data_IF_368657509056
#
_entry.id   IF_368657509056
#
_cell.length_a   1.000
_cell.length_b   1.000
_cell.length_c   1.000
_cell.angle_alpha   90.00
_cell.angle_beta   90.00
_cell.angle_gamma   90.00
#
_symmetry.space_group_name_H-M   'P 1'
#
loop_
_entity.id
_entity.type
_entity.pdbx_description
1 polymer ?
#
# COMPACT_ATOMS: atom_id res chain seq x y z
N UNK A 1 -1.20 -9.29 10.55
CA UNK A 1 -0.02 -9.42 11.54
C UNK A 1 0.42 -10.80 11.04
N UNK A 2 0.51 -11.95 10.99
CA UNK A 2 1.36 -13.20 10.83
C UNK A 2 2.16 -13.32 9.42
N UNK A 3 1.89 -12.63 8.47
CA UNK A 3 2.46 -13.21 7.02
C UNK A 3 3.40 -11.99 7.34
N UNK A 4 3.72 -10.84 8.06
CA UNK A 4 4.58 -9.84 8.49
C UNK A 4 5.88 -10.60 9.12
N UNK A 5 5.26 -11.32 10.08
CA UNK A 5 6.57 -12.06 11.02
C UNK A 5 6.82 -13.24 10.41
N UNK A 6 6.05 -14.19 9.31
CA UNK A 6 6.63 -15.00 8.51
C UNK A 6 8.77 -15.24 8.41
N UNK A 7 9.35 -15.97 9.05
CA UNK A 7 10.45 -16.21 8.76
C UNK A 7 10.46 -17.47 7.67
N UNK A 8 11.37 -16.61 6.40
CA UNK A 8 11.70 -17.31 5.16
C UNK A 8 13.45 -18.24 5.33
N UNK A 9 13.73 -18.76 4.92
CA UNK A 9 15.11 -19.28 4.94
C UNK A 9 16.12 -18.39 4.02
N UNK A 10 16.93 -17.91 4.55
CA UNK A 10 17.88 -17.08 3.29
C UNK A 10 18.03 -17.50 1.74
N UNK A 11 18.51 -19.15 1.74
CA UNK A 11 18.61 -19.59 0.48
C UNK A 11 16.84 -19.31 0.10
N UNK A 12 16.18 -19.23 0.39
CA UNK A 12 14.66 -18.70 -0.80
C UNK A 12 14.86 -17.55 -0.76
N UNK A 13 15.39 -16.47 -1.03
CA UNK A 13 15.76 -15.26 -1.78
C UNK A 13 14.80 -14.76 -2.54
N UNK A 14 14.25 -15.19 -3.46
CA UNK A 14 12.96 -15.29 -4.74
C UNK A 14 11.83 -15.17 -3.72
N UNK A 15 11.54 -15.83 -2.47
CA UNK A 15 10.16 -16.01 -1.62
C UNK A 15 10.28 -14.88 -1.06
N UNK A 16 10.96 -14.48 -0.20
CA UNK A 16 11.95 -13.23 0.47
C UNK A 16 11.50 -11.91 -0.63
N UNK A 17 12.03 -12.23 -1.72
CA UNK A 17 11.73 -10.80 -2.75
C UNK A 17 10.35 -10.63 -2.69
N UNK A 18 9.24 -11.90 -2.78
CA UNK A 18 7.72 -12.06 -3.28
C UNK A 18 7.49 -11.21 -2.08
N UNK A 19 7.68 -11.36 -0.61
CA UNK A 19 7.11 -11.18 0.27
C UNK A 19 7.45 -9.59 1.20
N UNK A 20 8.67 -9.05 0.45
CA UNK A 20 8.89 -7.66 0.74
C UNK A 20 8.05 -7.00 -0.76
N UNK A 21 7.92 -7.03 -2.01
CA UNK A 21 7.21 -6.35 -2.82
C UNK A 21 5.83 -6.72 -2.31
N UNK A 22 4.85 -8.04 -1.88
CA UNK A 22 4.06 -7.55 -1.25
C UNK A 22 3.70 -7.03 -0.27
N UNK A 23 4.54 -7.11 0.97
CA UNK A 23 4.11 -5.93 2.80
C UNK A 23 4.57 -4.26 1.71
N UNK A 24 5.89 -3.77 0.38
CA UNK A 24 5.08 -2.82 -0.17
C UNK A 24 4.26 -2.21 -0.77
N UNK A 25 4.01 -3.45 -1.00
CA UNK A 25 1.95 -2.82 -1.79
C UNK A 25 1.18 -2.73 -0.22
N UNK A 26 1.35 -3.45 0.15
CA UNK A 26 0.84 -3.26 1.80
C UNK A 26 0.42 -1.45 2.14
N UNK A 27 1.65 -0.99 2.08
CA UNK A 27 2.44 0.21 2.52
C UNK A 27 1.69 1.56 1.65
N UNK A 28 1.93 0.73 0.52
CA UNK A 28 2.08 2.21 -0.31
C UNK A 28 0.78 2.12 -1.52
N UNK A 29 -0.04 0.95 -1.74
CA UNK A 29 -0.77 0.50 -2.73
C UNK A 29 -0.68 0.57 -4.16
N UNK A 30 1.06 0.15 -4.56
CA UNK A 30 1.04 -0.02 -5.36
C UNK A 30 1.10 -1.37 -6.24
N UNK A 31 0.02 -1.66 -7.19
CA UNK A 31 -0.06 -2.83 -8.13
C UNK A 31 1.58 -3.39 -8.53
N UNK A 32 1.34 -4.41 -8.86
CA UNK A 32 2.78 -5.26 -9.61
C UNK A 32 3.62 -4.25 -10.12
N UNK A 33 3.02 -4.02 -11.49
CA UNK A 33 3.84 -3.20 -12.71
C UNK A 33 4.22 -2.68 -12.16
N UNK A 34 3.71 -1.59 -11.64
CA UNK A 34 4.58 -0.24 -11.17
C UNK A 34 5.49 -0.34 -9.59
N UNK A 35 5.24 -1.45 -9.42
CA UNK A 35 6.24 -1.87 -7.97
C UNK A 35 7.21 -2.09 -8.49
N UNK A 36 7.75 -3.11 -9.23
CA UNK A 36 9.03 -3.71 -9.97
C UNK A 36 9.21 -2.52 -11.25
N UNK A 37 9.01 -1.53 -11.36
CA UNK A 37 9.62 -0.63 -12.10
C UNK A 37 9.70 0.71 -11.33
N UNK A 38 9.22 0.59 -10.02
CA UNK A 38 9.64 1.86 -9.32
C UNK A 38 11.36 2.04 -9.16
N UNK A 39 12.02 3.23 -9.52
CA UNK A 39 13.33 3.49 -9.40
C UNK A 39 13.38 4.44 -8.18
N UNK A 40 14.89 5.11 -7.80
CA UNK A 40 14.89 5.95 -7.16
C UNK A 40 14.73 7.67 -7.45
N UNK A 41 14.33 7.48 -8.65
CA UNK A 41 13.90 8.74 -9.20
C UNK A 41 12.46 9.12 -9.00
N UNK A 42 11.97 7.95 -8.51
CA UNK A 42 10.18 8.26 -8.11
C UNK A 42 10.08 8.45 -6.71
N UNK A 43 11.30 8.52 -5.76
CA UNK A 43 11.02 9.53 -4.50
C UNK A 43 11.86 10.80 -4.29
N UNK A 44 11.26 11.33 -3.82
CA UNK A 44 11.14 12.70 -3.30
C UNK A 44 11.30 12.99 -1.82
N UNK A 45 11.65 14.42 -1.37
CA UNK A 45 11.38 14.73 -0.24
C UNK A 45 10.39 16.18 -0.41
N UNK A 46 9.79 16.56 0.55
CA UNK A 46 8.66 17.21 0.75
C UNK A 46 9.64 18.54 1.40
N UNK A 47 9.29 19.43 1.75
CA UNK A 47 9.77 20.75 2.43
C UNK A 47 10.19 20.55 3.76
N UNK A 48 9.27 19.49 4.78
CA UNK A 48 9.25 18.95 5.70
C UNK A 48 10.28 18.26 5.90
N UNK A 49 10.85 17.65 5.18
CA UNK A 49 12.10 16.48 4.87
C UNK A 49 11.69 15.07 4.42
N UNK A 50 9.91 14.88 4.87
CA UNK A 50 9.59 13.11 4.54
C UNK A 50 9.36 13.05 3.58
N UNK A 51 9.93 11.52 2.99
CA UNK A 51 9.87 10.88 2.24
C UNK A 51 9.02 10.42 1.21
N UNK A 52 8.72 10.56 0.11
CA UNK A 52 7.49 10.56 -0.81
C UNK A 52 7.99 9.34 -1.91
N UNK A 53 6.90 8.89 -2.03
CA UNK A 53 7.24 7.85 -3.60
C UNK A 53 6.03 8.95 -4.44
N UNK A 54 6.30 9.31 -5.83
CA UNK A 54 6.06 9.41 -7.24
C UNK A 54 5.84 8.59 -8.18
N UNK A 55 4.76 8.14 -8.73
CA UNK A 55 5.22 7.08 -10.01
C UNK A 55 3.57 7.16 -10.74
N UNK A 56 4.15 7.09 -12.40
CA UNK A 56 2.98 7.16 -12.91
C UNK A 56 2.70 5.50 -13.00
N UNK A 57 1.15 5.36 -13.01
CA UNK A 57 0.69 3.78 -13.32
C UNK A 57 0.87 3.39 -14.89
N UNK A 58 1.53 2.51 -14.69
CA UNK A 58 1.43 1.39 -16.47
C UNK A 58 0.35 1.52 -16.99
N UNK A 59 -0.87 0.94 -16.18
CA UNK A 59 -2.15 0.70 -16.70
C UNK A 59 -3.03 1.93 -17.17
N UNK A 60 -2.80 3.06 -16.50
CA UNK A 60 -3.73 4.33 -16.26
C UNK A 60 -3.22 5.55 -16.78
N UNK A 61 -1.90 5.35 -16.99
CA UNK A 61 -0.74 6.91 -17.11
C UNK A 61 -1.31 7.87 -15.59
N UNK A 62 -1.74 7.89 -14.75
CA UNK A 62 -2.38 8.06 -13.88
C UNK A 62 -1.46 8.72 -12.66
N UNK A 63 -1.19 9.83 -11.97
CA UNK A 63 -0.01 9.85 -11.34
C UNK A 63 -0.56 9.87 -9.89
N UNK A 64 -0.07 8.87 -8.96
CA UNK A 64 0.13 7.90 -7.65
C UNK A 64 1.03 8.85 -7.02
N UNK A 65 0.85 9.20 -5.55
CA UNK A 65 2.07 9.63 -4.59
C UNK A 65 1.26 9.38 -3.61
N UNK A 66 2.47 9.14 -2.48
CA UNK A 66 2.16 8.55 -1.50
C UNK A 66 3.77 8.73 -0.28
N UNK A 67 3.10 9.31 0.88
CA UNK A 67 3.96 9.68 1.97
C UNK A 67 4.77 8.46 2.09
N UNK A 68 6.05 7.61 2.41
CA UNK A 68 6.63 6.57 3.02
C UNK A 68 6.07 6.74 4.19
N UNK A 69 5.77 5.45 5.15
CA UNK A 69 5.42 5.04 6.21
C UNK A 69 7.15 4.29 6.27
N UNK A 70 7.34 4.55 7.73
CA UNK A 70 8.50 3.41 8.57
C UNK A 70 9.03 2.37 7.68
N UNK A 71 7.67 1.67 7.73
CA UNK A 71 7.92 0.33 6.89
C UNK A 71 8.25 -0.07 5.74
N UNK A 72 7.63 0.82 5.06
CA UNK A 72 8.16 1.23 3.56
C UNK A 72 9.83 1.37 3.76
N UNK A 73 9.72 2.37 3.85
CA UNK A 73 11.52 2.74 3.74
C UNK A 73 12.48 1.55 4.20
N UNK A 74 11.93 1.17 5.60
CA UNK A 74 12.99 -0.32 5.69
C UNK A 74 12.99 -1.31 4.61
N UNK A 75 11.62 -1.50 4.24
CA UNK A 75 11.63 -2.43 2.55
C UNK A 75 12.80 -2.19 1.79
N UNK A 76 12.75 -0.64 1.36
CA UNK A 76 13.52 -0.20 0.21
C UNK A 76 14.60 -0.14 0.49
N UNK A 77 15.55 -0.06 1.90
CA UNK A 77 16.45 0.54 2.91
C UNK A 77 17.43 -0.89 2.63
N UNK A 78 16.51 -2.47 3.03
CA UNK A 78 17.28 -3.56 2.89
C UNK A 78 17.47 -4.00 1.33
N UNK A 79 17.24 -3.22 0.47
CA UNK A 79 17.49 -3.42 -1.16
C UNK A 79 18.32 -2.50 -1.54
N UNK A 80 18.45 -1.30 -0.77
CA UNK A 80 19.63 -0.50 -1.18
C UNK A 80 20.95 -0.88 -1.95
N UNK A 81 20.79 -0.93 -2.88
CA UNK A 81 22.33 -1.71 -3.64
C UNK A 81 22.60 -0.41 -5.54
N UNK A 82 23.70 0.30 -5.26
CA UNK A 82 24.27 1.41 -6.49
C UNK A 82 24.15 0.41 -7.72
N UNK A 83 24.16 -0.87 -7.61
CA UNK A 83 24.65 -1.62 -9.07
C UNK A 83 22.61 -1.33 -9.87
N UNK A 84 21.81 -1.28 -9.46
CA UNK A 84 20.66 -1.51 -9.36
C UNK A 84 20.38 0.09 -10.16
N UNK A 85 19.14 -0.08 -10.97
CA UNK A 85 18.16 1.56 -11.52
C UNK A 85 16.61 0.93 -10.38
N UNK A 86 16.10 -0.18 -10.16
CA UNK A 86 14.88 -0.77 -9.58
C UNK A 86 15.16 -0.39 -7.96
N UNK A 87 14.34 -0.16 -7.09
CA UNK A 87 14.50 0.05 -5.54
C UNK A 87 14.30 -1.56 -5.27
N UNK A 88 13.47 -2.66 -5.91
CA UNK A 88 13.82 -3.67 -5.06
C UNK A 88 14.07 -4.51 -6.59
N UNK A 89 15.23 -6.09 -6.26
CA UNK A 89 15.14 -6.94 -7.34
C UNK A 89 13.99 -7.32 -8.46
N UNK A 90 14.51 -7.71 -9.76
CA UNK A 90 13.67 -7.75 -10.58
C UNK A 90 13.16 -9.60 -10.43
N UNK A 91 12.19 -9.82 -10.30
CA UNK A 91 10.81 -10.35 -10.10
C UNK A 91 9.96 -10.33 -11.29
N UNK A 92 10.03 -12.01 -12.28
CA UNK A 92 8.65 -11.91 -13.23
C UNK A 92 7.18 -11.97 -12.32
N UNK A 93 6.50 -12.13 -13.09
CA UNK A 93 4.60 -12.40 -12.62
C UNK A 93 4.61 -13.63 -12.64
N UNK A 94 5.01 -14.66 -13.04
CA UNK A 94 4.64 -16.12 -12.95
C UNK A 94 5.76 -16.30 -11.35
N UNK A 95 7.14 -15.89 -11.68
CA UNK A 95 7.37 -16.61 -10.34
C UNK A 95 7.09 -15.80 -8.96
N UNK A 96 6.36 -14.53 -9.17
CA UNK A 96 6.11 -14.28 -7.97
C UNK A 96 4.80 -14.81 -7.79
N UNK A 97 3.60 -15.04 -8.54
CA UNK A 97 2.82 -15.75 -8.25
C UNK A 97 2.79 -17.11 -7.33
N UNK A 98 3.69 -17.74 -8.27
CA UNK A 98 3.97 -19.17 -7.46
C UNK A 98 4.42 -18.96 -6.09
N UNK A 99 5.88 -18.47 -6.00
CA UNK A 99 6.30 -17.91 -4.53
C UNK A 99 4.88 -17.32 -3.53
N UNK A 100 3.55 -16.50 -4.08
CA UNK A 100 2.66 -15.85 -3.42
C UNK A 100 1.81 -17.38 -2.78
N UNK A 101 1.68 -18.24 -3.54
CA UNK A 101 1.07 -19.41 -2.77
C UNK A 101 1.89 -20.39 -2.50
N UNK A 102 2.84 -20.11 -2.65
CA UNK A 102 3.97 -21.29 -1.74
C UNK A 102 4.21 -20.53 -0.23
N UNK A 103 4.13 -18.92 -0.25
CA UNK A 103 4.20 -18.35 0.86
C UNK A 103 2.68 -18.43 1.44
N UNK A 104 1.09 -18.57 1.33
CA UNK A 104 0.36 -18.82 1.55
C UNK A 104 0.44 -19.57 2.61
N UNK A 105 0.86 -21.04 1.90
CA UNK A 105 0.93 -22.33 2.90
C UNK A 105 1.55 -22.12 3.68
N UNK A 106 3.15 -21.44 3.87
CA UNK A 106 3.94 -21.60 5.23
C UNK A 106 3.39 -20.59 6.25
N UNK A 107 2.39 -19.62 5.93
CA UNK A 107 2.23 -18.78 6.42
C UNK A 107 0.13 -19.19 7.50
N UNK A 108 0.02 -20.62 6.55
CA UNK A 108 -1.16 -21.43 7.43
C UNK A 108 -2.13 -20.40 7.22
N UNK A 109 -2.51 -19.52 5.80
CA UNK A 109 -3.52 -18.91 5.56
C UNK A 109 -4.27 -20.10 4.89
N UNK A 110 -5.87 -19.84 5.04
CA UNK A 110 -6.88 -20.54 4.09
C UNK A 110 -7.57 -20.09 2.68
N UNK A 111 -7.43 -18.41 2.99
CA UNK A 111 -7.52 -17.51 1.84
C UNK A 111 -6.55 -17.63 0.51
N UNK A 112 -6.92 -17.67 -0.37
CA UNK A 112 -5.98 -17.50 -1.64
C UNK A 112 -4.82 -16.00 -1.60
N UNK A 113 -3.94 -16.03 -1.92
CA UNK A 113 -3.07 -14.59 -1.47
C UNK A 113 -2.59 -14.24 -2.64
N UNK A 114 -3.14 -13.07 -3.18
CA UNK A 114 -2.72 -12.63 -4.48
C UNK A 114 -2.11 -11.44 -4.12
N UNK A 115 -1.29 -10.59 -4.77
CA UNK A 115 -0.71 -9.72 -4.54
C UNK A 115 -1.32 -8.58 -4.56
N UNK A 116 -2.16 -8.24 -5.56
CA UNK A 116 -3.42 -6.82 -5.14
C UNK A 116 -3.53 -6.84 -4.22
N UNK A 117 -4.09 -8.01 -3.15
CA UNK A 117 -4.37 -7.74 -1.91
C UNK A 117 -4.09 -6.83 -1.10
N UNK A 118 -2.39 -6.57 -1.04
CA UNK A 118 -2.11 -5.80 -0.62
C UNK A 118 -2.19 -4.60 -0.96
N UNK A 119 -2.21 -3.96 -1.93
CA UNK A 119 -3.26 -2.55 -2.68
C UNK A 119 -4.51 -2.67 -1.78
N UNK A 120 -5.56 -3.57 -1.48
CA UNK A 120 -6.49 -3.70 -1.27
C UNK A 120 -6.50 -3.32 0.37
N UNK A 121 -5.39 -3.85 0.85
CA UNK A 121 -4.50 -3.51 2.40
C UNK A 121 -4.12 -2.54 2.55
N UNK A 122 -3.66 -1.75 1.45
CA UNK A 122 -3.44 -0.26 1.67
C UNK A 122 -4.62 0.94 1.67
N UNK A 123 -5.57 0.68 0.81
CA UNK A 123 -7.04 1.19 0.57
C UNK A 123 -7.79 1.13 1.76
N UNK A 124 -7.99 -0.42 2.69
CA UNK A 124 -9.04 -0.82 3.46
C UNK A 124 -8.06 0.08 4.80
N UNK A 125 -7.64 -0.91 4.97
CA UNK A 125 -7.02 -0.88 6.83
C UNK A 125 -6.01 0.25 6.79
N UNK A 126 -5.10 0.78 5.69
CA UNK A 126 -4.07 1.29 6.12
C UNK A 126 -4.75 2.83 5.92
N UNK A 127 -5.45 3.19 5.17
CA UNK A 127 -5.64 4.90 4.88
C UNK A 127 -7.55 5.02 5.26
N UNK A 128 -8.23 4.09 4.82
CA UNK A 128 -9.82 4.43 4.88
C UNK A 128 -10.05 4.15 6.76
N UNK A 129 -9.51 3.08 7.66
CA UNK A 129 -10.04 2.74 8.97
C UNK A 129 -8.92 3.89 9.70
N UNK A 130 -8.15 4.60 8.75
CA UNK A 130 -7.32 5.90 9.79
C UNK A 130 -8.17 6.72 9.21
N UNK A 131 -9.41 6.70 8.83
CA UNK A 131 -10.08 8.37 8.01
C UNK A 131 -9.11 9.08 7.25
N UNK A 132 -8.56 8.42 6.17
CA UNK A 132 -8.29 9.14 4.88
C UNK A 132 -9.37 9.27 4.16
N UNK A 133 -10.24 10.61 3.31
CA UNK A 133 -10.25 10.54 2.45
C UNK A 133 -10.68 10.08 1.25
N UNK A 134 -11.96 9.09 0.92
CA UNK A 134 -11.77 8.30 -0.51
C UNK A 134 -11.01 9.05 -1.82
N UNK A 135 -11.07 10.17 -1.75
CA UNK A 135 -11.24 10.99 -2.92
C UNK A 135 -9.20 11.04 -2.80
N UNK A 136 -8.68 11.24 -1.52
CA UNK A 136 -7.34 11.49 -0.97
C UNK A 136 -6.55 9.96 -1.37
N UNK A 137 -7.98 8.74 -1.14
CA UNK A 137 -7.14 7.47 -1.83
C UNK A 137 -7.27 7.41 -2.93
N UNK A 138 -8.11 7.89 -3.62
CA UNK A 138 -8.05 7.61 -5.36
C UNK A 138 -6.82 7.99 -6.11
N UNK A 139 -6.55 9.25 -5.55
CA UNK A 139 -5.43 10.46 -5.65
C UNK A 139 -4.25 9.37 -5.80
N UNK A 140 -4.14 8.96 -4.46
CA UNK A 140 -2.54 8.19 -3.43
C UNK A 140 -2.69 6.62 -4.74
N UNK A 141 -3.71 6.51 -4.81
CA UNK A 141 -3.75 4.98 -5.90
C UNK A 141 -3.41 5.32 -6.91
N UNK A 142 -3.68 6.01 -7.63
CA UNK A 142 -3.72 7.21 -9.34
C UNK A 142 -4.98 6.27 -9.72
N UNK A 143 -6.28 6.28 -9.21
CA UNK A 143 -7.07 5.62 -10.03
C UNK A 143 -7.61 7.20 -10.62
N UNK A 144 -7.91 7.00 -12.26
CA UNK A 144 -8.81 7.66 -12.85
C UNK A 144 -10.20 8.00 -12.75
N UNK A 145 -10.53 6.96 -11.79
CA UNK A 145 -12.03 7.39 -11.29
C UNK A 145 -12.17 6.47 -10.40
N UNK A 146 -13.15 7.32 -9.04
CA UNK A 146 -13.17 7.33 -8.08
C UNK A 146 -14.25 6.22 -7.77
N UNK A 147 -14.61 6.14 -8.30
CA UNK A 147 -15.54 3.94 -9.11
C UNK A 147 -14.89 3.00 -8.37
N UNK A 148 -13.43 3.16 -9.32
CA UNK A 148 -12.39 2.09 -8.70
C UNK A 148 -12.09 1.83 -6.89
N UNK A 149 -11.82 3.21 -6.40
CA UNK A 149 -11.98 3.35 -5.00
C UNK A 149 -13.34 3.05 -4.41
N UNK A 150 -13.74 3.09 -4.54
CA UNK A 150 -15.57 2.75 -3.54
C UNK A 150 -15.43 1.64 -3.40
N UNK A 151 -14.86 0.62 -4.27
CA UNK A 151 -15.12 -1.03 -3.67
C UNK A 151 -14.56 -1.13 -2.51
N UNK A 152 -13.96 -0.47 -1.78
CA UNK A 152 -12.91 -0.15 -0.77
C UNK A 152 -13.75 0.36 0.58
N UNK A 153 -14.63 1.51 -0.04
CA UNK A 153 -16.02 2.26 0.78
C UNK A 153 -16.95 1.54 1.71
N UNK A 154 -16.71 0.31 2.37
CA UNK A 154 -17.69 -0.42 3.31
C UNK A 154 -17.86 0.48 4.12
N UNK A 155 -18.56 1.73 4.60
CA UNK A 155 -18.83 1.76 6.00
C UNK A 155 -19.68 1.13 6.58
N UNK A 156 -18.88 0.50 8.15
CA UNK A 156 -19.17 -0.37 9.18
C UNK A 156 -19.91 0.08 9.94
N UNK A 157 -21.15 -0.41 10.63
CA UNK A 157 -22.02 0.67 11.61
C UNK A 157 -21.17 1.31 12.87
N UNK A 158 -20.18 0.55 13.02
CA UNK A 158 -18.73 1.20 13.99
C UNK A 158 -18.33 2.26 13.22
N UNK A 159 -18.01 2.26 12.00
CA UNK A 159 -17.19 3.40 11.79
C UNK A 159 -18.46 4.86 11.64
N UNK A 160 -19.79 4.16 11.20
CA UNK A 160 -20.44 5.18 11.06
C UNK A 160 -20.62 6.43 12.69
N UNK A 161 -20.74 5.07 13.72
CA UNK A 161 -21.09 6.34 15.22
C UNK A 161 -19.66 6.91 15.41
N UNK A 162 -18.65 6.20 14.95
CA UNK A 162 -16.92 6.77 15.44
C UNK A 162 -17.04 8.56 15.17
N UNK A 163 -17.56 8.54 12.95
CA UNK A 163 -17.93 9.65 12.70
C UNK A 163 -18.47 10.97 12.86
N UNK A 164 -19.85 9.79 13.31
CA UNK A 164 -20.67 10.63 14.19
C UNK A 164 -20.66 11.18 15.33
N UNK A 165 -19.58 10.87 16.15
CA UNK A 165 -19.08 11.05 17.22
C UNK A 165 -18.15 12.16 17.44
N UNK A 166 -17.48 11.85 16.34
CA UNK A 166 -16.41 12.99 15.92
C UNK A 166 -17.10 14.53 15.77
N UNK A 167 -18.08 14.50 14.43
CA UNK A 167 -18.99 15.41 14.44
C UNK A 167 -19.62 16.56 14.98
N UNK A 168 -20.24 15.48 16.08
CA UNK A 168 -20.67 15.84 17.88
C UNK A 168 -19.66 16.79 18.20
N UNK A 169 -18.80 16.54 18.35
CA UNK A 169 -17.18 17.06 18.94
C UNK A 169 -17.18 18.57 18.50
N UNK A 170 -17.27 17.76 17.35
CA UNK A 170 -16.05 19.31 16.14
C UNK A 170 -17.36 20.73 16.35
N UNK A 171 -18.62 20.30 16.44
CA UNK A 171 -20.16 20.97 15.90
C UNK A 171 -20.06 21.32 17.31
N UNK A 172 -19.65 21.00 18.73
CA UNK A 172 -20.64 21.49 19.93
C UNK A 172 -20.49 23.07 20.32
N UNK A 173 -20.01 23.96 19.58
CA UNK A 173 -19.51 25.43 19.98
C UNK A 173 -19.94 25.99 18.77
N UNK A 174 -21.17 25.11 17.68
CA UNK A 174 -21.41 26.25 16.57
C UNK A 174 -22.51 26.21 16.63
N UNK A 175 -22.63 27.65 17.01
CA UNK A 175 -23.86 28.06 16.72
C UNK A 175 -24.61 28.35 15.72
N UNK A 176 -25.49 27.67 15.43
CA UNK A 176 -26.88 27.97 14.28
C UNK A 176 -27.28 29.03 14.00
N UNK A 177 -26.76 30.19 13.43
CA UNK A 177 -27.66 31.57 13.46
C UNK A 177 -28.70 31.46 12.48
N UNK A 178 -30.20 31.04 13.09
CA UNK A 178 -31.09 31.01 11.84
C UNK A 178 -31.70 32.41 11.95
#
# INVERSE_FOLDING_TARGET
>A
MLFRSLEIPEKRRSHIITKDLFLFACYTGTAYADAVSITRKNLFRDDEGSLWLKYRRKKTDYLGRVKLLPEALALIGKYCDDTRTTLFPPQDYHTLRANMKSLRLMAGLSQDLVYHMGRHSFASLVTLEEGVPIETISKMLGHSNIKTTQIYARVTPKRLFEDMDRFVEATRDLKLIL
#
